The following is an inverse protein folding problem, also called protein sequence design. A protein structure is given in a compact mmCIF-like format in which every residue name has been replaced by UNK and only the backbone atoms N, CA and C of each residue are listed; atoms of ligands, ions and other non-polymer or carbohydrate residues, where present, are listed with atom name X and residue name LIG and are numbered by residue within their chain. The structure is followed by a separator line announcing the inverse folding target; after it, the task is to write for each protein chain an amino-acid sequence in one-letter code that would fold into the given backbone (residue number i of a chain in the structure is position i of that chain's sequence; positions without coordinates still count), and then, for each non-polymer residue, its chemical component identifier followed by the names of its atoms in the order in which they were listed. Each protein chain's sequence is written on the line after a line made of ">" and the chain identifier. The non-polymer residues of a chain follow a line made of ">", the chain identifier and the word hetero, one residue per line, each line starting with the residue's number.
data_IF_326377795364
#
_entry.id   IF_326377795364
#
_cell.length_a   1.000
_cell.length_b   1.000
_cell.length_c   1.000
_cell.angle_alpha   90.00
_cell.angle_beta   90.00
_cell.angle_gamma   90.00
#
_symmetry.space_group_name_H-M   'P 1'
#
loop_
_entity.id
_entity.type
_entity.pdbx_description
1 polymer ?
#
# COMPACT_ATOMS: atom_id res chain seq x y z
N UNK A 1 -2.71 -15.76 -2.35
CA UNK A 1 -3.09 -14.16 -1.12
C UNK A 1 -2.70 -13.14 -1.42
N UNK A 2 -1.11 -12.95 -1.17
CA UNK A 2 -0.48 -11.50 -1.52
C UNK A 2 -0.62 -10.78 -2.34
N UNK A 3 -0.74 -11.25 -3.80
CA UNK A 3 -0.71 -10.91 -5.13
C UNK A 3 -2.25 -9.91 -5.20
N UNK A 4 -3.47 -10.54 -4.75
CA UNK A 4 -4.61 -10.31 -4.54
C UNK A 4 -5.02 -9.12 -3.57
N UNK A 5 -4.17 -9.21 -2.37
CA UNK A 5 -4.33 -8.54 -1.25
C UNK A 5 -3.86 -7.27 -1.33
N UNK A 6 -2.84 -6.83 -2.15
CA UNK A 6 -2.37 -5.41 -2.65
C UNK A 6 -3.28 -4.43 -3.51
N UNK A 7 -3.34 -5.72 -4.34
CA UNK A 7 -4.75 -5.15 -5.75
C UNK A 7 -6.26 -4.63 -4.78
N UNK A 8 -6.33 -5.41 -3.50
CA UNK A 8 -7.40 -5.09 -3.12
C UNK A 8 -7.31 -3.48 -2.15
N UNK A 9 -6.12 -3.51 -1.84
CA UNK A 9 -5.98 -2.70 -1.00
C UNK A 9 -5.87 -0.75 -1.86
N UNK A 10 -5.18 -1.19 -3.22
CA UNK A 10 -5.10 -0.21 -3.73
C UNK A 10 -6.29 0.06 -4.37
N UNK A 11 -7.14 -0.71 -4.51
CA UNK A 11 -8.65 -0.15 -5.28
C UNK A 11 -9.69 0.32 -4.25
N UNK A 12 -9.22 -0.48 -3.10
CA UNK A 12 -9.80 0.34 -2.02
C UNK A 12 -9.44 1.68 -1.52
N UNK A 13 -8.02 2.34 -2.04
CA UNK A 13 -7.65 3.37 -1.91
C UNK A 13 -7.91 4.56 -2.94
N UNK A 14 -8.12 3.80 -3.94
CA UNK A 14 -8.67 4.60 -5.28
C UNK A 14 -9.88 4.78 -4.82
N UNK A 15 -10.71 4.32 -4.71
CA UNK A 15 -12.27 4.15 -4.62
C UNK A 15 -12.44 5.53 -3.44
N UNK A 16 -11.41 5.16 -2.20
CA UNK A 16 -11.42 6.27 -1.51
C UNK A 16 -11.33 7.72 -1.97
N UNK A 17 -10.34 8.19 -2.64
CA UNK A 17 -9.95 9.35 -3.40
C UNK A 17 -11.48 9.35 -4.15
N UNK A 18 -12.09 8.64 -4.96
CA UNK A 18 -13.26 8.87 -5.55
C UNK A 18 -13.83 9.48 -5.00
N UNK A 19 -14.34 8.67 -3.65
CA UNK A 19 -15.24 9.16 -2.62
C UNK A 19 -15.10 10.98 -2.30
N UNK A 20 -13.80 11.25 -1.79
CA UNK A 20 -13.14 12.17 -1.10
C UNK A 20 -13.39 13.30 -2.54
N UNK A 21 -13.38 13.19 -3.72
CA UNK A 21 -13.38 14.12 -4.98
C UNK A 21 -15.01 14.79 -4.83
N UNK A 22 -16.30 13.55 -4.40
CA UNK A 22 -17.03 14.10 -4.39
C UNK A 22 -17.37 14.71 -3.24
N UNK A 23 -16.96 14.77 -2.44
CA UNK A 23 -17.23 15.50 -1.21
C UNK A 23 -16.56 17.15 -0.53
N UNK A 24 -17.85 17.86 -0.54
CA UNK A 24 -17.80 19.48 -0.34
C UNK A 24 -16.86 19.91 0.34
N UNK A 25 -15.96 19.07 1.13
CA UNK A 25 -15.67 19.78 2.15
C UNK A 25 -13.97 18.82 2.76
N UNK A 26 -13.93 18.31 2.06
CA UNK A 26 -12.30 17.04 2.88
C UNK A 26 -11.47 17.58 3.03
N UNK A 27 -10.85 17.13 4.32
CA UNK A 27 -9.84 17.26 4.54
C UNK A 27 -8.70 16.60 3.45
N UNK A 28 -7.29 18.06 3.95
CA UNK A 28 -6.05 17.38 2.92
C UNK A 28 -5.40 16.01 3.46
N UNK A 29 -5.32 15.84 4.95
CA UNK A 29 -5.09 14.64 5.44
C UNK A 29 -5.64 13.32 5.10
N UNK A 30 -7.25 13.39 4.71
CA UNK A 30 -7.52 12.44 4.03
C UNK A 30 -6.85 11.74 2.78
N UNK A 31 -6.89 12.95 1.97
CA UNK A 31 -6.57 12.95 0.53
C UNK A 31 -5.43 12.33 0.71
N UNK A 32 -4.22 12.76 1.40
CA UNK A 32 -2.99 12.15 1.71
C UNK A 32 -2.85 11.10 2.44
N UNK A 33 -3.71 10.43 3.24
CA UNK A 33 -4.10 8.92 3.51
C UNK A 33 -4.13 7.99 2.69
N UNK A 34 -5.22 8.55 1.82
CA UNK A 34 -5.98 7.19 0.73
C UNK A 34 -5.07 7.44 -0.75
N UNK A 35 -3.81 8.40 -0.70
CA UNK A 35 -3.33 8.54 -2.17
C UNK A 35 -2.20 7.82 -1.39
N UNK A 36 -1.42 7.85 -0.26
CA UNK A 36 -0.60 7.07 0.08
C UNK A 36 -0.65 5.60 0.14
N UNK A 37 -1.98 5.53 0.79
CA UNK A 37 -2.50 4.13 0.89
C UNK A 37 -2.75 3.40 -0.72
N UNK A 38 -3.37 4.07 -1.61
CA UNK A 38 -2.97 3.44 -2.85
C UNK A 38 -1.49 3.31 -3.53
N UNK A 39 -0.70 4.33 -3.01
CA UNK A 39 0.71 4.42 -4.11
C UNK A 39 1.41 3.35 -2.72
N UNK A 40 1.41 2.91 -2.09
CA UNK A 40 2.20 1.80 -1.19
C UNK A 40 1.69 0.94 -1.45
N UNK A 41 0.24 0.33 -1.87
CA UNK A 41 -0.04 -0.75 -2.12
C UNK A 41 0.17 -1.67 -3.41
N UNK A 42 0.45 -0.33 -4.76
CA UNK A 42 1.12 -0.59 -5.69
C UNK A 42 2.34 -0.86 -5.62
N UNK A 43 3.06 -0.03 -5.47
CA UNK A 43 4.48 -0.20 -5.06
C UNK A 43 4.63 -2.03 -4.16
N UNK A 44 3.93 -2.22 -3.08
CA UNK A 44 3.90 -3.67 -3.01
C UNK A 44 4.04 -3.98 -3.49
N UNK A 45 2.94 -4.66 -4.78
CA UNK A 45 2.36 -5.12 -5.67
C UNK A 45 3.32 -5.21 -6.44
N UNK A 46 4.30 -3.93 -7.10
CA UNK A 46 5.08 -4.45 -8.33
C UNK A 46 5.96 -4.64 -7.71
N UNK A 47 6.58 -5.01 -6.37
CA UNK A 47 7.83 -5.71 -5.77
C UNK A 47 8.09 -7.05 -5.98
N UNK A 48 6.91 -7.65 -5.95
CA UNK A 48 5.96 -8.64 -5.87
C UNK A 48 6.82 -10.08 -6.97
N UNK A 49 7.80 -9.76 -7.82
CA UNK A 49 8.01 -10.32 -9.16
C UNK A 49 9.55 -10.45 -8.84
N UNK A 50 10.15 -9.38 -8.14
CA UNK A 50 10.93 -8.64 -7.60
C UNK A 50 11.54 -9.87 -6.80
N UNK A 51 10.72 -10.30 -5.38
CA UNK A 51 11.20 -10.87 -4.72
C UNK A 51 11.04 -12.26 -4.76
N UNK A 52 9.92 -13.27 -5.81
CA UNK A 52 10.08 -14.23 -6.04
C UNK A 52 11.02 -14.31 -6.67
N UNK A 53 12.00 -13.75 -7.81
CA UNK A 53 13.32 -13.80 -8.29
C UNK A 53 14.52 -13.95 -7.20
N UNK A 54 14.14 -13.14 -6.44
CA UNK A 54 15.17 -13.37 -5.30
C UNK A 54 15.47 -14.35 -4.85
N UNK A 55 13.99 -14.89 -4.45
CA UNK A 55 13.96 -16.64 -4.08
C UNK A 55 13.99 -17.65 -4.62
N UNK A 56 14.21 -17.53 -6.31
CA UNK A 56 14.13 -18.38 -6.92
C UNK A 56 15.83 -18.59 -7.22
N UNK A 57 16.51 -17.12 -7.61
CA UNK A 57 18.07 -17.17 -7.63
C UNK A 57 19.00 -17.60 -6.14
N UNK A 58 18.08 -17.66 -4.81
CA UNK A 58 18.78 -17.93 -3.61
C UNK A 58 19.34 -16.74 -3.02
N UNK A 59 18.94 -15.56 -3.57
CA UNK A 59 19.39 -14.18 -2.73
C UNK A 59 18.79 -13.65 -1.86
N UNK A 60 19.12 -14.27 -0.79
CA UNK A 60 18.69 -14.27 0.56
C UNK A 60 19.03 -12.59 1.27
N UNK A 61 19.52 -11.87 0.70
CA UNK A 61 20.01 -10.36 0.79
C UNK A 61 18.96 -9.76 0.38
N UNK A 62 18.91 -9.86 -1.02
CA UNK A 62 18.03 -9.06 -1.94
C UNK A 62 16.66 -9.50 -1.05
N UNK A 63 16.34 -10.72 -1.44
CA UNK A 63 14.73 -11.14 -0.75
C UNK A 63 14.41 -10.22 0.54
N UNK A 64 15.40 -9.96 1.49
CA UNK A 64 15.07 -9.81 3.08
C UNK A 64 14.49 -8.30 2.55
N UNK A 65 15.01 -7.56 1.71
CA UNK A 65 14.92 -6.16 1.55
C UNK A 65 14.01 -6.05 1.35
N UNK A 66 13.64 -6.86 -0.37
CA UNK A 66 11.92 -6.15 -0.67
C UNK A 66 11.53 -6.89 -0.16
N UNK A 67 11.08 -7.74 0.92
CA UNK A 67 9.98 -8.45 1.96
C UNK A 67 9.33 -7.40 3.05
N UNK A 68 11.20 -7.03 3.36
CA UNK A 68 11.15 -5.73 4.38
C UNK A 68 10.32 -4.77 4.24
N UNK A 69 11.15 -4.33 3.26
CA UNK A 69 10.37 -3.37 2.44
C UNK A 69 8.74 -3.16 2.59
N UNK A 70 8.01 -4.92 1.70
CA UNK A 70 6.73 -4.64 1.87
C UNK A 70 5.80 -5.03 3.14
N UNK A 71 6.88 -5.46 4.14
CA UNK A 71 6.00 -5.30 5.64
C UNK A 71 5.93 -4.07 6.17
N UNK A 72 7.02 -3.33 5.80
CA UNK A 72 6.83 -1.98 6.44
C UNK A 72 6.10 -0.93 6.03
N UNK A 73 6.05 -0.94 4.58
CA UNK A 73 4.76 -0.71 3.82
C UNK A 73 3.28 -0.85 4.27
N UNK A 74 3.30 -1.93 4.40
CA UNK A 74 1.68 -2.28 4.65
C UNK A 74 1.60 -2.40 6.38
N UNK A 75 2.46 -2.24 7.27
CA UNK A 75 2.09 -1.86 8.38
C UNK A 75 2.24 0.05 8.64
N UNK A 76 2.43 0.69 7.72
CA UNK A 76 2.43 2.36 7.44
C UNK A 76 0.67 2.05 6.96
N UNK A 77 0.40 1.77 6.24
CA UNK A 77 -1.02 1.63 5.65
C UNK A 77 -1.84 1.30 6.43
N UNK A 78 -1.55 0.35 7.35
CA UNK A 78 -2.94 -0.01 8.50
C UNK A 78 -2.63 1.22 9.37
N UNK A 79 -1.18 1.92 10.25
CA UNK A 79 -1.37 3.09 10.50
C UNK A 79 -2.26 4.41 9.86
N UNK A 80 -1.72 5.02 8.93
CA UNK A 80 -2.10 5.17 8.34
C UNK A 80 -4.08 5.80 8.30
N UNK A 81 -4.65 3.96 7.89
CA UNK A 81 -5.83 3.86 7.60
C UNK A 81 -6.85 3.87 9.22
N UNK A 82 -5.54 3.99 10.35
CA UNK A 82 -6.32 3.96 11.59
C UNK A 82 -6.56 5.32 11.83
N UNK A 83 -5.16 6.04 11.31
CA UNK A 83 -5.31 7.30 11.62
C UNK A 83 -6.39 8.26 10.72
N UNK A 84 -6.81 7.82 9.77
CA UNK A 84 -8.28 8.45 9.19
C UNK A 84 -9.51 8.39 9.86
N UNK A 85 -9.43 7.55 10.84
CA UNK A 85 -10.62 8.02 11.50
C UNK A 85 -10.79 8.79 12.95
N UNK A 86 -9.77 9.59 12.90
CA UNK A 86 -9.38 10.52 13.97
C UNK A 86 -8.95 12.04 13.56
N UNK A 87 -9.08 12.19 12.20
CA UNK A 87 -7.94 13.38 11.75
C UNK A 87 -9.25 14.04 10.54
#
# INVERSE_FOLDING_TARGET
>A
LWPKFFICLSLAGFATLVDLYFHDDPSTMHYAIAGSTTLFAIICYAIIPATNRATDEGNKKLFNILHKVSVYLTVIILLLNIGFLFV
#
